data_IF_888314591596
#
_entry.id   IF_888314591596
#
_cell.length_a   1.000
_cell.length_b   1.000
_cell.length_c   1.000
_cell.angle_alpha   90.00
_cell.angle_beta   90.00
_cell.angle_gamma   90.00
#
_symmetry.space_group_name_H-M   'P 1'
#
loop_
_entity.id
_entity.type
_entity.pdbx_description
1 polymer ?
#
# COMPACT_ATOMS: atom_id res chain seq x y z
N UNK A 1 -1.41 -24.45 12.11
CA UNK A 1 -1.66 -23.47 13.05
C UNK A 1 -2.34 -22.04 12.59
N UNK A 2 -3.37 -22.00 12.28
CA UNK A 2 -3.72 -20.54 11.55
C UNK A 2 -3.52 -19.59 13.04
N UNK A 3 -2.81 -18.42 12.27
CA UNK A 3 -2.35 -17.14 14.10
C UNK A 3 -4.27 -16.64 14.07
N UNK A 4 -4.60 -16.62 14.94
CA UNK A 4 -5.95 -16.14 15.74
C UNK A 4 -6.10 -14.39 14.91
N UNK A 5 -6.49 -13.42 14.38
CA UNK A 5 -6.77 -12.15 14.80
C UNK A 5 -6.40 -11.36 15.52
N UNK A 6 -6.85 -12.16 17.16
CA UNK A 6 -6.00 -11.52 18.79
C UNK A 6 -4.79 -11.81 18.29
N UNK A 7 -4.10 -12.44 17.65
CA UNK A 7 -2.71 -12.60 17.88
C UNK A 7 -2.19 -11.68 17.01
N UNK A 8 -2.61 -11.77 15.85
CA UNK A 8 -2.08 -10.44 14.66
C UNK A 8 -1.91 -9.38 15.21
N UNK A 9 -3.46 -9.01 16.35
CA UNK A 9 -3.72 -7.55 16.98
C UNK A 9 -2.78 -7.45 18.27
N UNK A 10 -2.27 -8.19 18.75
CA UNK A 10 -1.01 -8.17 20.06
C UNK A 10 -0.28 -8.20 19.56
N UNK A 11 0.32 -8.77 17.86
CA UNK A 11 1.84 -8.11 17.46
C UNK A 11 1.77 -6.95 16.83
N UNK A 12 0.46 -6.69 16.65
CA UNK A 12 0.17 -5.09 15.92
C UNK A 12 0.30 -4.16 17.08
N UNK A 13 -0.26 -4.31 18.38
CA UNK A 13 0.18 -3.53 19.47
C UNK A 13 1.03 -3.40 20.36
N UNK A 14 1.77 -4.51 20.05
CA UNK A 14 3.04 -4.61 20.31
C UNK A 14 4.57 -4.32 19.11
N UNK A 15 3.46 -3.73 18.46
CA UNK A 15 5.08 -3.00 17.24
C UNK A 15 5.71 -4.57 16.78
N UNK A 16 5.23 -5.52 17.10
CA UNK A 16 6.17 -6.60 16.56
C UNK A 16 7.03 -6.72 15.15
N UNK A 17 8.13 -6.75 15.36
CA UNK A 17 9.14 -6.34 13.74
C UNK A 17 9.05 -7.95 13.17
N UNK A 18 8.85 -8.91 14.17
CA UNK A 18 8.91 -10.18 13.50
C UNK A 18 8.01 -10.41 12.61
N UNK A 19 6.78 -9.79 12.66
CA UNK A 19 5.61 -10.08 12.00
C UNK A 19 5.61 -8.92 10.57
N UNK A 20 6.49 -8.50 10.53
CA UNK A 20 6.86 -7.14 9.55
C UNK A 20 6.83 -7.89 8.27
N UNK A 21 6.02 -7.96 7.05
CA UNK A 21 5.85 -8.39 6.17
C UNK A 21 4.81 -10.50 6.09
N UNK A 22 4.84 -10.19 7.68
CA UNK A 22 4.08 -11.63 7.48
C UNK A 22 2.53 -11.40 7.37
N UNK A 23 2.00 -9.81 7.86
CA UNK A 23 0.45 -9.74 7.89
C UNK A 23 0.57 -7.74 7.48
N UNK A 24 -0.26 -7.96 6.97
CA UNK A 24 -0.99 -6.08 6.98
C UNK A 24 -1.96 -5.80 7.31
N UNK A 25 -2.79 -4.79 8.00
CA UNK A 25 -3.52 -4.99 9.20
C UNK A 25 -4.61 -3.58 8.45
N UNK A 26 -5.68 -3.65 7.49
CA UNK A 26 -6.72 -3.00 7.30
C UNK A 26 -7.63 -2.12 8.61
N UNK A 27 -7.66 -1.01 8.34
CA UNK A 27 -8.41 0.02 9.56
C UNK A 27 -9.58 -0.07 8.51
N UNK A 28 -10.92 -1.08 9.07
CA UNK A 28 -12.17 -0.39 8.32
C UNK A 28 -12.64 1.10 8.50
N UNK A 29 -12.40 1.53 9.71
CA UNK A 29 -12.82 3.22 9.80
C UNK A 29 -12.10 4.41 8.83
N UNK A 30 -10.51 3.96 8.91
CA UNK A 30 -10.31 4.84 7.59
C UNK A 30 -9.73 3.98 5.94
N UNK A 31 -10.33 2.78 5.64
CA UNK A 31 -9.96 2.21 5.06
C UNK A 31 -8.81 2.00 4.60
N UNK A 32 -7.60 1.86 5.55
CA UNK A 32 -6.38 2.01 5.10
C UNK A 32 -5.42 0.66 5.95
N UNK A 33 -4.70 -0.07 4.93
CA UNK A 33 -4.21 -1.10 5.28
C UNK A 33 -2.51 -0.52 5.99
N UNK A 34 -2.64 -0.83 6.69
CA UNK A 34 -0.59 -0.34 7.52
C UNK A 34 0.16 -1.90 8.02
N UNK A 35 1.46 -1.68 8.37
CA UNK A 35 2.68 -2.44 8.94
C UNK A 35 2.03 -3.15 10.17
N UNK A 36 2.14 -4.17 10.80
CA UNK A 36 2.34 -4.20 12.23
C UNK A 36 2.89 -3.28 13.34
N UNK A 37 4.25 -2.50 12.49
CA UNK A 37 5.15 -2.10 13.01
C UNK A 37 4.86 -0.34 13.07
N UNK A 38 3.54 0.19 12.88
CA UNK A 38 2.87 1.16 12.49
C UNK A 38 2.62 2.11 13.63
N UNK A 39 3.46 3.46 13.55
CA UNK A 39 2.78 4.03 14.51
C UNK A 39 1.65 4.97 14.97
N UNK A 40 0.57 4.64 13.72
CA UNK A 40 -0.46 5.04 13.57
C UNK A 40 -0.88 4.79 15.15
N UNK A 41 -1.86 5.63 15.45
CA UNK A 41 -3.16 5.53 16.40
C UNK A 41 -4.04 4.06 16.26
N UNK A 42 -3.36 3.31 17.58
CA UNK A 42 -3.88 1.61 17.27
C UNK A 42 -5.59 1.81 17.21
N UNK A 43 -6.36 1.09 15.99
CA UNK A 43 -7.75 1.25 16.63
C UNK A 43 -7.71 0.12 17.19
N UNK A 44 -9.58 -0.19 17.66
CA UNK A 44 -10.25 -1.66 18.12
C UNK A 44 -10.15 -2.63 17.16
N UNK A 45 -9.73 -4.01 17.74
CA UNK A 45 -9.45 -5.26 17.10
C UNK A 45 -11.12 -5.07 16.18
N UNK A 46 -11.96 -4.65 16.62
CA UNK A 46 -13.32 -4.81 16.01
C UNK A 46 -13.34 -4.15 14.12
N UNK A 47 -12.21 -2.93 14.25
CA UNK A 47 -12.15 -1.94 13.22
C UNK A 47 -10.51 -2.58 12.17
N UNK A 48 -10.05 -4.00 13.12
CA UNK A 48 -8.94 -4.14 12.26
C UNK A 48 -9.28 -5.78 11.34
N UNK A 49 -8.90 -5.36 10.41
CA UNK A 49 -8.88 -6.93 9.10
C UNK A 49 -7.53 -7.11 8.94
N UNK A 50 -6.76 -8.23 9.19
CA UNK A 50 -6.07 -8.87 8.78
C UNK A 50 -5.80 -9.81 7.77
N UNK A 51 -5.06 -9.12 6.78
CA UNK A 51 -4.46 -9.64 5.25
C UNK A 51 -3.41 -9.80 5.58
N UNK A 52 -3.01 -11.11 4.50
CA UNK A 52 -1.55 -11.95 4.56
C UNK A 52 -0.77 -10.94 3.89
N UNK A 53 -1.24 -10.35 2.64
CA UNK A 53 -0.66 -10.07 1.16
C UNK A 53 -1.75 -8.79 1.15
N UNK A 54 -0.33 -7.50 0.81
CA UNK A 54 -0.65 -5.99 0.42
C UNK A 54 -1.87 -6.38 -0.93
N UNK A 55 -1.28 -7.05 -2.00
CA UNK A 55 -2.48 -7.37 -3.02
C UNK A 55 -3.47 -7.70 -2.02
N UNK A 56 -3.96 -8.51 -1.20
CA UNK A 56 -5.15 -8.75 -0.89
C UNK A 56 -5.96 -7.49 -0.16
N UNK A 57 -5.19 -7.11 0.79
CA UNK A 57 -5.78 -5.63 1.09
C UNK A 57 -5.94 -4.35 -0.19
N UNK A 58 -5.35 -4.31 -1.18
CA UNK A 58 -5.79 -3.41 -2.44
C UNK A 58 -6.91 -4.01 -3.07
N UNK A 59 -7.16 -5.55 -3.29
CA UNK A 59 -8.39 -5.69 -3.89
C UNK A 59 -9.94 -5.64 -3.24
N UNK A 60 -9.44 -5.66 -1.71
CA UNK A 60 -10.72 -5.45 -0.62
C UNK A 60 -10.68 -3.28 -0.42
N UNK A 61 -10.15 -2.87 -1.65
CA UNK A 61 -10.75 -1.52 -2.04
C UNK A 61 -9.72 -0.59 -0.49
N UNK A 62 -8.87 -1.60 0.27
CA UNK A 62 -7.76 -0.49 1.20
C UNK A 62 -6.80 0.23 0.47
N UNK A 63 -6.68 1.25 1.20
CA UNK A 63 -5.76 2.04 0.93
C UNK A 63 -4.42 1.81 1.21
N UNK A 64 -2.77 2.41 1.14
CA UNK A 64 -2.04 1.80 1.59
C UNK A 64 -1.33 2.87 2.54
N UNK A 65 -1.05 2.39 4.06
CA UNK A 65 -0.96 3.28 4.73
C UNK A 65 0.36 4.92 4.85
N UNK A 66 -0.11 5.52 4.34
CA UNK A 66 0.84 6.76 4.37
C UNK A 66 1.98 6.90 5.11
N UNK A 67 1.95 6.66 6.62
CA UNK A 67 2.87 6.64 7.48
C UNK A 67 3.61 5.59 7.73
N UNK A 68 3.59 4.13 7.72
CA UNK A 68 3.82 2.67 7.93
C UNK A 68 4.49 2.22 6.52
N UNK A 69 3.86 2.84 5.54
CA UNK A 69 4.08 2.62 4.20
C UNK A 69 4.22 1.50 4.32
N UNK A 70 3.08 0.26 4.10
CA UNK A 70 3.56 -1.29 3.98
C UNK A 70 4.14 -1.50 2.34
N UNK A 71 4.10 -0.35 1.62
CA UNK A 71 4.72 -0.50 0.34
C UNK A 71 5.84 -0.34 0.17
N UNK A 72 6.61 0.16 1.02
CA UNK A 72 8.13 0.59 1.01
C UNK A 72 8.96 -0.65 1.80
N UNK A 73 9.68 -1.56 0.72
CA UNK A 73 10.67 -2.58 1.24
C UNK A 73 11.99 -2.11 1.59
N UNK A 74 13.00 -2.41 2.13
CA UNK A 74 14.35 -1.31 2.41
C UNK A 74 15.28 -1.15 1.95
N UNK A 75 15.02 -1.98 0.40
CA UNK A 75 16.69 -1.79 -0.27
C UNK A 75 15.93 -1.07 -1.66
N UNK A 76 16.10 0.62 -1.28
CA UNK A 76 16.18 1.55 -2.30
C UNK A 76 14.85 2.06 -2.63
N UNK A 77 14.44 3.25 -1.97
CA UNK A 77 13.29 4.12 -2.47
C UNK A 77 14.00 4.49 -4.50
N UNK A 78 13.14 4.46 -5.23
CA UNK A 78 13.21 5.75 -5.76
C UNK A 78 11.82 6.76 -5.45
N UNK A 79 12.21 7.74 -4.90
CA UNK A 79 11.30 8.53 -4.40
C UNK A 79 9.89 9.11 -5.54
N UNK A 80 10.16 8.39 -6.68
CA UNK A 80 9.70 8.56 -7.58
C UNK A 80 8.17 7.48 -7.59
N UNK A 81 8.51 6.21 -6.88
CA UNK A 81 7.36 5.27 -7.28
C UNK A 81 5.99 5.72 -6.26
N UNK A 82 6.74 6.33 -5.27
CA UNK A 82 6.04 6.95 -4.17
C UNK A 82 5.57 8.49 -4.66
N UNK A 83 5.55 9.58 -5.16
CA UNK A 83 5.30 10.61 -5.89
C UNK A 83 4.52 9.96 -6.59
N UNK A 84 4.37 9.05 -7.76
CA UNK A 84 3.24 8.85 -8.63
C UNK A 84 1.71 7.41 -7.94
N UNK A 85 2.54 7.16 -7.13
CA UNK A 85 1.43 6.81 -6.05
C UNK A 85 0.69 7.57 -5.68
N UNK A 86 1.23 8.77 -4.62
CA UNK A 86 0.72 9.99 -3.97
C UNK A 86 -0.55 10.39 -4.83
N UNK A 87 0.24 11.08 -6.12
CA UNK A 87 -0.95 11.89 -7.20
C UNK A 87 -1.79 10.90 -7.89
N UNK A 88 -1.71 9.73 -7.62
CA UNK A 88 -2.84 8.92 -8.50
C UNK A 88 -4.03 9.06 -7.00
N UNK A 89 -3.36 8.70 -5.47
CA UNK A 89 -4.23 9.00 -4.88
C UNK A 89 -4.93 10.08 -4.51
N UNK A 90 -4.45 11.55 -4.83
CA UNK A 90 -5.13 12.54 -4.58
C UNK A 90 -5.98 12.78 -5.81
N UNK A 91 -5.40 12.38 -7.00
CA UNK A 91 -6.26 12.87 -8.10
C UNK A 91 -6.57 11.36 -8.63
N UNK A 92 -7.69 10.32 -8.63
CA UNK A 92 -7.94 8.99 -8.61
C UNK A 92 -8.16 8.84 -10.41
N UNK A 93 -9.03 10.19 -10.22
CA UNK A 93 -9.76 10.32 -12.21
C UNK A 93 -8.82 11.14 -13.04
N UNK A 94 -7.19 11.77 -13.01
CA UNK A 94 -6.38 11.70 -13.62
C UNK A 94 -6.29 10.51 -14.34
N UNK A 95 -6.30 11.21 -15.84
CA UNK A 95 -5.23 10.18 -16.84
C UNK A 95 -4.32 10.83 -16.75
N UNK A 96 -3.24 9.31 -16.64
CA UNK A 96 -2.10 9.41 -16.62
C UNK A 96 -1.23 8.63 -18.08
N UNK A 97 -0.71 10.10 -18.69
CA UNK A 97 0.10 9.21 -20.30
C UNK A 97 1.64 9.78 -19.70
N UNK A 98 2.06 9.10 -20.89
CA UNK A 98 3.41 9.45 -21.09
C UNK A 98 4.40 10.77 -20.96
N UNK A 99 3.58 11.93 -21.49
CA UNK A 99 4.16 12.75 -21.06
C UNK A 99 3.83 13.21 -19.51
N UNK A 100 3.34 13.26 -18.86
CA UNK A 100 2.99 13.74 -17.00
C UNK A 100 4.26 12.84 -16.40
N UNK A 101 4.84 11.81 -16.74
CA UNK A 101 5.73 11.39 -16.40
C UNK A 101 7.57 12.12 -17.14
N UNK A 102 7.47 12.06 -18.02
CA UNK A 102 8.37 13.09 -19.04
C UNK A 102 8.57 14.56 -18.53
N UNK A 103 7.39 15.20 -18.38
CA UNK A 103 7.51 16.94 -17.25
C UNK A 103 7.82 16.65 -15.90
N UNK A 104 7.64 15.74 -15.37
CA UNK A 104 8.17 15.01 -14.07
C UNK A 104 9.88 14.62 -13.36
N UNK A 105 10.54 14.60 -15.07
CA UNK A 105 11.24 14.28 -15.06
C UNK A 105 12.13 13.16 -15.05
N UNK A 106 10.91 11.83 -15.30
CA UNK A 106 11.26 10.54 -15.06
C UNK A 106 10.92 9.53 -16.20
N UNK A 107 11.58 8.76 -16.14
CA UNK A 107 11.52 7.74 -17.86
C UNK A 107 10.16 6.42 -16.90
N UNK A 108 9.41 6.46 -18.35
CA UNK A 108 8.13 5.92 -18.17
C UNK A 108 8.80 4.26 -17.82
N UNK A 109 9.79 4.20 -18.59
CA UNK A 109 9.96 2.50 -18.80
C UNK A 109 10.74 1.94 -17.11
N UNK A 110 11.19 2.95 -16.30
CA UNK A 110 12.01 2.79 -15.33
C UNK A 110 10.09 2.86 -14.21
N UNK A 111 9.70 3.48 -13.98
CA UNK A 111 8.42 3.33 -13.45
C UNK A 111 7.56 2.59 -13.71
N UNK A 112 7.62 1.90 -14.98
CA UNK A 112 7.05 0.65 -15.31
C UNK A 112 7.72 -0.57 -14.68
N UNK A 113 8.98 -0.49 -14.73
CA UNK A 113 9.91 -1.78 -14.18
C UNK A 113 9.45 -1.54 -12.72
N UNK A 114 9.72 -0.44 -12.44
CA UNK A 114 9.65 -0.34 -10.66
C UNK A 114 8.22 -0.94 -9.92
N UNK A 115 7.50 -0.54 -10.82
CA UNK A 115 5.97 -1.09 -10.43
C UNK A 115 5.47 -2.26 -10.82
N UNK A 116 6.22 -2.91 -11.86
CA UNK A 116 5.91 -4.10 -11.56
C UNK A 116 7.03 -5.19 -11.47
N UNK A 117 7.86 -4.84 -10.99
CA UNK A 117 8.84 -5.51 -9.75
C UNK A 117 8.02 -5.41 -8.50
N UNK A 118 6.99 -4.57 -8.00
CA UNK A 118 6.66 -3.96 -6.70
C UNK A 118 5.63 -4.52 -6.48
N UNK A 119 4.47 -4.52 -7.08
CA UNK A 119 3.15 -4.15 -7.33
C UNK A 119 2.39 -5.59 -8.21
N UNK A 120 3.32 -6.14 -9.03
CA UNK A 120 3.24 -7.12 -10.09
C UNK A 120 1.88 -6.20 -11.12
N UNK A 121 1.86 -5.16 -11.39
CA UNK A 121 1.15 -4.34 -12.40
C UNK A 121 1.62 -3.42 -12.72
N UNK A 122 1.19 -2.58 -13.86
CA UNK A 122 1.79 -1.38 -14.25
C UNK A 122 1.53 -0.16 -13.25
N UNK A 123 2.17 0.99 -13.62
CA UNK A 123 1.34 2.10 -13.05
C UNK A 123 -0.09 3.05 -13.67
N UNK A 124 -0.33 2.63 -14.77
CA UNK A 124 -1.36 2.65 -15.51
C UNK A 124 -2.51 1.38 -15.05
N UNK A 125 -2.18 0.47 -14.64
CA UNK A 125 -3.61 -0.61 -14.00
C UNK A 125 -3.41 -0.54 -12.86
N UNK A 126 -2.41 0.18 -12.26
CA UNK A 126 -2.64 0.70 -10.00
C UNK A 126 -3.88 1.82 -10.41
N UNK A 127 -3.25 2.93 -11.22
CA UNK A 127 -4.56 4.13 -11.43
C UNK A 127 -5.42 3.90 -12.15
N UNK A 128 -6.02 2.91 -12.90
CA UNK A 128 -6.57 2.39 -13.54
C UNK A 128 -7.82 1.71 -12.91
N UNK A 129 -6.74 0.80 -11.57
CA UNK A 129 -7.71 -0.01 -10.66
C UNK A 129 -8.55 0.99 -9.32
N UNK A 130 -7.74 2.03 -8.98
CA UNK A 130 -7.80 3.34 -8.11
C UNK A 130 -9.41 3.73 -8.78
N UNK A 131 -9.68 4.12 -10.46
CA UNK A 131 -10.64 4.30 -10.91
C UNK A 131 -12.16 3.82 -11.21
N UNK A 132 -11.96 2.41 -11.17
CA UNK A 132 -12.76 1.42 -11.36
C UNK A 132 -13.30 1.04 -10.18
N UNK A 133 -12.44 1.45 -8.98
CA UNK A 133 -12.66 0.64 -7.56
C UNK A 133 -14.10 1.64 -7.03
N UNK A 134 -15.16 1.94 -7.57
CA UNK A 134 -16.58 2.36 -7.65
C UNK A 134 -17.48 1.29 -7.54
#
# INVERSE_FOLDING_TARGET
MKATSETYYEAFVRKDRDYEGVFFVGVKTTGVFCRPTCPARKPKLDNCEFFNDARSALLASYRPCKRCRPLDLPDGETELVRSLVDAVEEDPERRWKERDFQEMGVDPSTVRRQFKKRFGMTFVEYARSRRMGM
#
